data_IF_102688158171
#
_entry.id   IF_102688158171
#
_cell.length_a   1.000
_cell.length_b   1.000
_cell.length_c   1.000
_cell.angle_alpha   90.00
_cell.angle_beta   90.00
_cell.angle_gamma   90.00
#
_symmetry.space_group_name_H-M   'P 1'
#
loop_
_entity.id
_entity.type
_entity.pdbx_description
1 polymer ?
#
# COMPACT_ATOMS: atom_id res chain seq x y z
N UNK A 1 21.77 65.44 -27.89
CA UNK A 1 21.11 64.37 -27.64
C UNK A 1 20.52 63.89 -28.56
N UNK A 2 20.08 63.11 -29.53
CA UNK A 2 19.75 62.26 -30.55
C UNK A 2 18.07 61.92 -30.05
N UNK A 3 17.09 62.68 -30.64
CA UNK A 3 15.68 62.01 -30.33
C UNK A 3 15.44 60.71 -30.40
N UNK A 4 16.05 59.76 -31.35
CA UNK A 4 16.46 58.35 -30.80
C UNK A 4 16.96 57.33 -29.99
N UNK A 5 18.15 58.57 -28.98
CA UNK A 5 18.57 58.07 -28.29
C UNK A 5 17.88 58.44 -26.98
N UNK A 6 17.26 59.44 -26.98
CA UNK A 6 16.03 59.61 -25.52
C UNK A 6 14.84 58.59 -25.74
N UNK A 7 14.65 58.13 -26.91
CA UNK A 7 13.42 57.34 -26.83
C UNK A 7 14.08 56.16 -26.24
N UNK A 8 15.24 55.48 -26.68
CA UNK A 8 15.78 54.16 -26.22
C UNK A 8 16.29 54.39 -24.70
N UNK A 9 16.24 55.08 -23.91
CA UNK A 9 16.73 55.66 -22.08
C UNK A 9 15.71 55.78 -21.88
N UNK A 10 14.38 56.25 -22.45
CA UNK A 10 13.01 56.14 -21.80
C UNK A 10 12.55 54.55 -21.63
N UNK A 11 12.70 54.24 -23.29
CA UNK A 11 12.23 52.91 -23.05
C UNK A 11 13.13 51.51 -21.79
N UNK A 12 14.08 51.55 -21.63
CA UNK A 12 15.08 51.22 -20.55
C UNK A 12 14.63 51.41 -18.98
N UNK A 13 14.05 52.69 -18.94
CA UNK A 13 13.36 52.58 -17.72
C UNK A 13 12.07 52.38 -17.05
N UNK A 14 11.26 52.16 -18.53
CA UNK A 14 9.98 51.59 -17.89
C UNK A 14 9.71 49.79 -18.08
N UNK A 15 11.31 49.10 -17.91
CA UNK A 15 11.10 47.72 -17.87
C UNK A 15 11.35 47.53 -16.21
N UNK A 16 11.64 48.24 -15.58
CA UNK A 16 12.78 48.20 -14.04
C UNK A 16 11.36 48.65 -12.74
N UNK A 17 10.03 48.66 -13.71
CA UNK A 17 8.61 48.43 -12.71
C UNK A 17 8.02 46.93 -11.76
N UNK A 18 8.51 45.89 -12.04
CA UNK A 18 7.89 45.06 -12.07
C UNK A 18 8.77 44.17 -11.00
N UNK A 19 8.95 44.95 -9.88
CA UNK A 19 8.82 44.41 -8.54
C UNK A 19 8.37 43.19 -7.92
N UNK A 20 8.82 41.73 -7.54
CA UNK A 20 7.85 41.08 -7.68
C UNK A 20 6.62 40.83 -7.16
N UNK A 21 5.70 40.24 -7.51
CA UNK A 21 4.52 39.53 -7.02
C UNK A 21 4.68 38.39 -6.13
N UNK A 22 4.40 38.12 -5.29
CA UNK A 22 4.15 36.83 -4.76
C UNK A 22 2.77 36.54 -3.66
N UNK A 23 1.82 35.82 -4.36
CA UNK A 23 0.82 34.70 -3.83
C UNK A 23 0.89 34.43 -2.53
N UNK A 24 1.08 34.71 -1.17
CA UNK A 24 1.00 34.09 0.27
C UNK A 24 0.10 33.37 -0.01
N UNK A 25 -0.22 32.57 -0.39
CA UNK A 25 -1.37 31.79 -0.21
C UNK A 25 -1.47 30.83 1.48
N UNK A 26 -2.58 31.82 2.27
CA UNK A 26 -2.61 30.78 3.45
C UNK A 26 -3.00 29.97 3.42
N UNK A 27 -2.09 28.78 3.32
CA UNK A 27 -2.02 27.30 3.17
C UNK A 27 -2.53 27.23 5.27
N UNK A 28 -3.89 27.31 5.70
CA UNK A 28 -4.43 26.80 6.87
C UNK A 28 -3.83 24.94 6.61
N UNK A 29 -3.27 24.46 7.30
CA UNK A 29 -3.21 23.56 8.03
C UNK A 29 -4.69 23.20 8.50
N UNK A 30 -5.09 22.24 7.68
CA UNK A 30 -5.99 21.70 8.61
C UNK A 30 -5.73 20.64 9.11
N UNK A 31 -4.96 20.84 10.29
CA UNK A 31 -4.57 19.79 11.19
C UNK A 31 -6.11 18.45 11.45
N UNK A 32 -5.93 18.09 10.49
CA UNK A 32 -7.15 17.00 10.65
C UNK A 32 -7.04 16.61 11.62
N UNK A 33 -7.75 16.44 12.67
CA UNK A 33 -8.60 15.54 14.08
C UNK A 33 -8.57 14.42 13.29
N UNK A 34 -7.63 13.35 12.80
CA UNK A 34 -8.07 12.23 12.17
C UNK A 34 -8.36 11.44 13.87
N UNK A 35 -10.13 11.22 14.37
CA UNK A 35 -10.26 10.60 15.15
C UNK A 35 -9.51 8.68 14.42
N UNK A 36 -8.67 8.80 15.41
CA UNK A 36 -7.93 7.50 15.12
C UNK A 36 -9.04 6.55 15.41
N UNK A 37 -9.07 5.85 14.35
CA UNK A 37 -10.58 4.84 14.60
C UNK A 37 -8.94 3.63 15.15
N UNK A 38 -9.51 2.96 16.47
CA UNK A 38 -8.05 2.01 17.21
C UNK A 38 -8.42 1.24 15.76
N UNK A 39 -7.11 1.24 15.11
CA UNK A 39 -6.36 0.40 14.31
C UNK A 39 -6.34 -1.22 14.68
N UNK A 40 -6.45 -2.45 14.38
CA UNK A 40 -6.22 -3.24 14.90
C UNK A 40 -4.47 -4.01 14.44
N UNK A 41 -3.88 -5.14 15.29
CA UNK A 41 -2.81 -5.58 14.80
C UNK A 41 -3.00 -6.86 13.90
N UNK A 42 -1.81 -7.24 13.29
CA UNK A 42 -1.25 -8.25 12.49
C UNK A 42 -1.49 -9.58 13.24
N UNK A 43 -1.26 -9.32 14.82
CA UNK A 43 -1.54 -10.73 16.19
C UNK A 43 -3.35 -10.91 15.76
N UNK A 44 -3.88 -9.49 15.82
CA UNK A 44 -5.04 -10.14 16.28
C UNK A 44 -5.65 -10.65 14.82
N UNK A 45 -5.53 -10.15 13.93
CA UNK A 45 -5.63 -10.72 12.40
C UNK A 45 -5.73 -12.26 12.01
N UNK A 46 -4.20 -12.19 12.58
CA UNK A 46 -3.83 -13.77 12.83
C UNK A 46 -4.41 -14.40 13.46
N UNK A 47 -5.12 -13.89 15.08
CA UNK A 47 -5.91 -15.19 15.64
C UNK A 47 -7.74 -15.02 15.15
N UNK A 48 -7.63 -13.89 14.59
CA UNK A 48 -9.35 -14.02 13.66
C UNK A 48 -8.94 -15.64 12.24
N UNK A 49 -7.82 -15.16 11.73
CA UNK A 49 -8.15 -16.61 10.90
C UNK A 49 -7.29 -17.72 11.46
N UNK A 50 -6.91 -17.92 12.35
CA UNK A 50 -6.44 -19.20 12.99
C UNK A 50 -7.91 -20.05 13.60
N UNK A 51 -8.83 -18.64 14.20
CA UNK A 51 -10.42 -18.78 14.70
C UNK A 51 -11.29 -19.39 13.68
N UNK A 52 -10.83 -18.65 12.26
CA UNK A 52 -12.20 -18.94 11.70
C UNK A 52 -12.14 -20.61 10.99
N UNK A 53 -13.35 -20.75 10.80
CA UNK A 53 -13.44 -22.57 10.08
C UNK A 53 -13.45 -22.11 8.52
N UNK A 54 -12.98 -23.76 8.24
CA UNK A 54 -12.70 -23.68 6.79
C UNK A 54 -13.67 -23.58 5.76
N UNK A 55 -13.32 -22.68 4.74
CA UNK A 55 -14.53 -22.23 3.63
C UNK A 55 -14.91 -20.91 4.20
N UNK A 56 -15.01 -20.63 5.46
CA UNK A 56 -15.80 -18.97 5.61
C UNK A 56 -14.92 -18.04 5.24
N UNK A 57 -15.77 -16.96 5.54
CA UNK A 57 -15.80 -15.15 5.10
C UNK A 57 -15.59 -14.55 6.57
N UNK A 58 -13.94 -13.62 6.67
CA UNK A 58 -13.58 -13.00 7.25
C UNK A 58 -13.71 -11.41 6.70
N UNK A 59 -14.82 -10.79 7.43
CA UNK A 59 -15.04 -8.98 7.41
C UNK A 59 -14.19 -8.62 8.27
N UNK A 60 -13.39 -7.83 7.26
CA UNK A 60 -12.80 -6.47 8.38
C UNK A 60 -13.54 -5.02 8.83
N UNK A 61 -13.50 -5.14 9.76
CA UNK A 61 -14.34 -3.69 10.54
C UNK A 61 -12.97 -2.98 10.85
N UNK A 62 -12.13 -2.85 11.00
CA UNK A 62 -11.06 -1.81 10.89
C UNK A 62 -9.75 -1.89 10.03
N UNK A 63 -8.94 -1.22 10.35
CA UNK A 63 -7.36 -1.07 9.62
C UNK A 63 -6.19 -1.91 10.62
N UNK A 64 -5.71 -2.88 10.13
CA UNK A 64 -4.73 -3.84 10.41
C UNK A 64 -3.17 -3.09 10.77
N UNK A 65 -2.49 -2.96 11.54
CA UNK A 65 -1.07 -2.58 11.64
C UNK A 65 -0.02 -3.61 11.90
N UNK A 66 1.01 -3.94 11.14
CA UNK A 66 2.19 -4.73 11.91
C UNK A 66 2.35 -4.14 12.90
N UNK A 67 2.56 -5.55 13.85
CA UNK A 67 2.89 -5.43 15.82
C UNK A 67 4.07 -5.89 16.12
N UNK A 68 4.88 -6.33 15.39
CA UNK A 68 5.86 -7.50 15.20
C UNK A 68 5.73 -8.83 15.12
N UNK A 69 4.40 -9.44 14.41
CA UNK A 69 4.14 -10.63 14.78
C UNK A 69 4.79 -11.29 13.53
N UNK A 70 4.75 -12.94 13.42
CA UNK A 70 5.02 -13.43 12.26
C UNK A 70 6.27 -13.79 12.09
N UNK A 71 7.25 -13.11 12.85
CA UNK A 71 8.63 -13.74 13.18
C UNK A 71 9.47 -13.09 11.31
N UNK A 72 8.87 -11.71 10.61
CA UNK A 72 9.13 -11.09 9.30
C UNK A 72 8.68 -11.91 8.21
N UNK A 73 7.87 -12.20 8.12
CA UNK A 73 7.07 -13.44 7.47
C UNK A 73 5.50 -12.79 7.07
N UNK A 74 5.08 -12.45 7.96
CA UNK A 74 4.00 -10.81 8.09
C UNK A 74 2.36 -11.96 9.02
N UNK A 75 1.62 -12.29 7.93
CA UNK A 75 0.69 -12.91 9.01
C UNK A 75 0.56 -14.22 8.00
N UNK A 76 0.12 -15.35 7.96
CA UNK A 76 0.35 -16.82 7.44
C UNK A 76 -1.46 -17.15 7.41
N UNK A 77 -1.24 -17.44 6.25
CA UNK A 77 -2.55 -18.22 5.47
C UNK A 77 -2.87 -19.81 5.10
N UNK A 78 -2.75 -20.23 5.89
CA UNK A 78 -2.46 -22.14 5.52
C UNK A 78 -4.14 -22.33 5.52
N UNK A 79 -5.36 -22.34 5.33
CA UNK A 79 -6.29 -22.90 5.30
C UNK A 79 -7.38 -21.95 3.86
N UNK A 80 -8.31 -22.87 3.64
CA UNK A 80 -9.33 -22.11 2.91
C UNK A 80 -10.10 -21.20 3.61
N UNK A 81 -10.09 -19.76 3.01
CA UNK A 81 -10.72 -18.67 3.63
C UNK A 81 -10.85 -17.39 2.32
N UNK A 82 -12.33 -16.69 2.60
CA UNK A 82 -12.09 -15.33 1.97
C UNK A 82 -12.07 -14.24 3.32
N UNK A 83 -11.57 -13.47 2.44
CA UNK A 83 -11.52 -12.10 3.37
C UNK A 83 -11.90 -11.22 2.74
N UNK A 84 -12.61 -10.43 3.18
CA UNK A 84 -13.66 -9.24 2.59
C UNK A 84 -12.75 -7.85 3.23
N UNK A 85 -12.23 -7.37 2.69
CA UNK A 85 -11.37 -5.81 3.27
C UNK A 85 -12.82 -5.19 3.75
N UNK A 86 -13.82 -4.98 3.27
CA UNK A 86 -15.00 -3.83 3.27
C UNK A 86 -14.12 -2.26 3.23
N UNK A 87 -12.72 -2.26 2.43
CA UNK A 87 -12.33 -1.10 1.84
C UNK A 87 -11.34 -0.87 3.42
N UNK A 88 -10.87 -1.54 4.08
CA UNK A 88 -9.86 -1.14 5.18
C UNK A 88 -8.63 -2.13 4.66
N UNK A 89 -7.94 -1.10 5.61
CA UNK A 89 -6.00 -1.22 5.33
C UNK A 89 -5.48 -2.40 6.11
N UNK A 90 -4.61 -3.12 5.09
CA UNK A 90 -3.90 -3.93 6.09
C UNK A 90 -2.26 -3.64 5.65
N UNK A 91 -1.82 -2.89 7.09
CA UNK A 91 -0.61 -2.22 6.78
C UNK A 91 0.62 -3.23 7.31
N UNK A 92 1.40 -3.30 6.57
CA UNK A 92 2.92 -3.70 7.00
C UNK A 92 3.83 -2.94 7.34
N UNK A 93 3.62 -1.73 7.46
CA UNK A 93 4.51 -0.83 8.51
C UNK A 93 5.91 -1.05 7.90
N UNK A 94 6.26 -0.84 6.74
CA UNK A 94 7.59 -1.08 6.03
C UNK A 94 8.59 -1.83 6.58
N UNK A 95 7.45 -3.03 7.43
CA UNK A 95 8.61 -4.00 7.88
C UNK A 95 8.68 -5.17 7.84
N UNK A 96 7.80 -5.70 7.16
CA UNK A 96 7.06 -6.95 7.02
C UNK A 96 6.19 -7.34 5.44
N UNK A 97 6.52 -8.31 4.99
CA UNK A 97 5.30 -9.18 4.24
C UNK A 97 3.90 -8.57 4.47
N UNK A 98 3.03 -8.62 4.30
CA UNK A 98 1.66 -8.49 4.61
C UNK A 98 1.18 -10.09 4.82
N UNK A 99 0.60 -10.89 3.88
CA UNK A 99 0.45 -11.89 3.65
C UNK A 99 1.38 -12.94 3.22
N UNK A 100 1.72 -14.42 4.11
CA UNK A 100 2.07 -15.37 3.55
C UNK A 100 1.15 -16.57 3.30
N UNK A 101 0.76 -17.09 1.87
CA UNK A 101 -0.63 -17.93 1.63
C UNK A 101 0.23 -19.14 1.37
N UNK A 102 0.37 -20.19 2.07
CA UNK A 102 0.83 -21.33 1.58
C UNK A 102 -0.10 -22.68 1.62
N UNK A 103 -0.11 -23.12 0.39
CA UNK A 103 -1.33 -24.59 0.55
C UNK A 103 -2.70 -24.46 0.32
N UNK A 104 -3.07 -23.46 0.55
CA UNK A 104 -4.64 -23.02 0.54
C UNK A 104 -5.35 -22.22 -0.77
N UNK A 105 -6.92 -22.20 -0.86
CA UNK A 105 -7.46 -21.93 -1.28
C UNK A 105 -7.98 -20.45 -0.81
N UNK A 106 -7.22 -19.57 -1.52
CA UNK A 106 -7.74 -18.21 -0.72
C UNK A 106 -8.34 -16.78 -1.57
N UNK A 107 -9.80 -16.13 -0.92
CA UNK A 107 -9.87 -15.13 -1.86
C UNK A 107 -10.11 -13.91 -1.03
N UNK A 108 -8.87 -13.02 -1.60
CA UNK A 108 -9.24 -11.60 -0.78
C UNK A 108 -9.72 -10.41 -1.63
N UNK A 109 -10.55 -9.54 -1.29
CA UNK A 109 -11.17 -8.51 -2.22
C UNK A 109 -11.74 -7.23 -1.11
N UNK A 110 -11.95 -6.35 -1.56
CA UNK A 110 -11.74 -5.09 -0.92
C UNK A 110 -10.39 -4.61 -0.18
N UNK A 111 -9.50 -4.95 -0.11
CA UNK A 111 -8.40 -4.86 0.73
C UNK A 111 -7.26 -3.42 0.01
N UNK A 112 -6.89 -2.51 1.05
CA UNK A 112 -6.01 -2.00 0.62
C UNK A 112 -4.75 -2.56 1.11
N UNK A 113 -3.89 -3.22 0.54
CA UNK A 113 -2.72 -3.81 0.95
C UNK A 113 -1.19 -3.07 0.79
N UNK A 114 -0.64 -2.31 1.79
CA UNK A 114 0.14 -1.02 1.99
C UNK A 114 1.53 -1.26 2.79
N UNK A 115 2.25 -0.53 2.47
CA UNK A 115 3.44 -0.68 2.99
C UNK A 115 4.10 -1.83 3.55
N UNK A 116 4.05 -3.05 2.47
CA UNK A 116 4.52 -4.26 2.79
C UNK A 116 6.02 -4.30 2.10
N UNK A 117 6.64 -4.85 2.87
CA UNK A 117 8.31 -4.74 3.05
C UNK A 117 9.29 -6.38 3.39
N UNK A 118 9.81 -7.02 2.77
CA UNK A 118 10.77 -7.78 2.48
C UNK A 118 12.55 -7.70 2.18
N UNK A 119 12.80 -8.21 2.17
CA UNK A 119 14.10 -8.38 1.15
C UNK A 119 14.04 -10.16 1.02
N UNK A 120 13.35 -10.01 -0.15
CA UNK A 120 12.82 -11.68 -0.48
C UNK A 120 12.00 -11.53 -1.78
N UNK A 121 10.78 -12.72 -1.03
CA UNK A 121 9.52 -12.68 -2.32
C UNK A 121 8.43 -11.79 -1.91
N UNK A 122 7.90 -10.86 -2.49
CA UNK A 122 6.19 -10.77 -2.07
C UNK A 122 6.57 -9.72 -1.16
N UNK A 123 6.47 -8.44 -1.55
CA UNK A 123 6.31 -7.38 0.07
C UNK A 123 5.17 -7.52 0.51
N UNK A 124 3.82 -7.07 -0.40
CA UNK A 124 2.40 -7.72 0.20
C UNK A 124 2.10 -9.36 0.64
N UNK A 125 2.47 -9.88 -0.72
CA UNK A 125 1.49 -11.19 -0.52
C UNK A 125 3.06 -12.25 -1.65
N UNK A 126 2.91 -12.84 -0.52
CA UNK A 126 4.02 -14.25 -1.19
C UNK A 126 3.01 -15.53 -1.47
N UNK A 127 2.45 -15.94 -2.54
CA UNK A 127 1.84 -17.17 -2.44
C UNK A 127 2.27 -18.73 -3.20
N UNK A 128 2.61 -19.64 -2.01
CA UNK A 128 2.76 -21.00 -2.98
C UNK A 128 2.08 -22.10 -2.96
N UNK A 129 1.58 -22.99 -3.49
CA UNK A 129 0.86 -23.98 -4.05
C UNK A 129 -0.48 -23.50 -3.81
N UNK A 130 -0.99 -22.81 -3.97
CA UNK A 130 -2.11 -22.24 -3.52
C UNK A 130 -3.07 -21.30 -4.84
N UNK A 131 -4.37 -21.61 -4.79
CA UNK A 131 -5.43 -20.58 -5.62
C UNK A 131 -5.61 -19.96 -4.99
N UNK A 132 -5.12 -18.55 -5.46
CA UNK A 132 -5.60 -16.84 -4.92
C UNK A 132 -6.00 -16.62 -5.97
N UNK A 133 -7.53 -15.83 -5.83
CA UNK A 133 -8.04 -15.19 -6.14
C UNK A 133 -7.96 -13.66 -5.25
N UNK A 134 -7.47 -12.28 -6.29
CA UNK A 134 -7.87 -10.92 -5.74
C UNK A 134 -8.51 -10.19 -6.59
N UNK A 135 -10.22 -9.75 -6.05
CA UNK A 135 -10.77 -8.51 -6.35
C UNK A 135 -10.89 -7.76 -5.97
N UNK A 136 -11.09 -6.28 -6.35
CA UNK A 136 -11.21 -4.93 -5.80
C UNK A 136 -10.05 -4.33 -5.17
N UNK A 137 -8.88 -4.70 -5.38
CA UNK A 137 -7.84 -4.52 -4.05
C UNK A 137 -6.98 -3.87 -4.41
N UNK A 138 -6.14 -2.68 -3.55
CA UNK A 138 -4.93 -2.18 -4.54
C UNK A 138 -3.70 -2.40 -3.17
N UNK A 139 -2.63 -2.37 -3.73
CA UNK A 139 -1.25 -2.58 -3.41
C UNK A 139 -0.38 -1.14 -3.34
N UNK A 140 -0.33 -0.86 -2.60
CA UNK A 140 0.40 0.45 -2.15
C UNK A 140 1.35 0.93 -1.63
N UNK A 141 3.18 1.15 -2.31
CA UNK A 141 3.84 1.43 -1.67
C UNK A 141 4.36 0.19 -0.99
N UNK A 142 4.77 -0.93 -1.26
CA UNK A 142 5.06 -2.44 -1.36
C UNK A 142 6.14 -2.30 -1.84
N UNK A 143 7.56 -3.25 -1.53
CA UNK A 143 8.54 -3.14 -1.66
C UNK A 143 9.31 -4.99 -1.10
N UNK A 144 9.89 -5.86 -2.58
CA UNK A 144 10.79 -6.34 -2.17
C UNK A 144 11.57 -6.78 -3.11
N UNK A 145 12.67 -8.07 -3.01
CA UNK A 145 13.60 -8.31 -4.03
C UNK A 145 13.02 -8.49 -5.67
N UNK A 146 12.07 -10.22 -5.17
CA UNK A 146 11.62 -10.36 -6.45
C UNK A 146 9.68 -10.28 -6.36
N UNK A 147 8.63 -9.93 -6.92
CA UNK A 147 7.31 -9.65 -6.78
C UNK A 147 7.42 -8.47 -6.01
N UNK A 148 7.61 -7.07 -6.11
CA UNK A 148 7.83 -6.37 -4.69
C UNK A 148 6.09 -5.96 -4.22
N UNK A 149 5.01 -6.20 -5.06
CA UNK A 149 3.71 -6.24 -4.36
C UNK A 149 3.67 -8.02 -4.01
N UNK A 150 3.38 -8.84 -5.18
CA UNK A 150 2.33 -10.18 -5.46
C UNK A 150 3.88 -11.05 -5.76
N UNK A 151 3.82 -12.31 -5.69
CA UNK A 151 4.71 -13.03 -5.73
C UNK A 151 3.98 -14.06 -5.62
N UNK A 152 3.66 -14.94 -7.11
CA UNK A 152 2.88 -16.43 -7.25
C UNK A 152 3.78 -17.54 -7.46
N UNK A 153 3.48 -18.13 -7.09
CA UNK A 153 4.79 -19.71 -6.94
C UNK A 153 3.73 -21.23 -7.47
N UNK A 154 3.44 -21.27 -8.05
CA UNK A 154 3.07 -23.02 -8.13
C UNK A 154 4.08 -23.43 -8.84
N UNK A 155 4.60 -24.92 -8.34
CA UNK A 155 5.19 -26.25 -8.20
C UNK A 155 4.26 -26.76 -8.92
N UNK A 156 3.24 -27.19 -9.18
CA UNK A 156 2.34 -28.26 -10.26
C UNK A 156 2.32 -27.52 -11.59
N UNK A 157 2.94 -26.67 -12.11
CA UNK A 157 3.43 -25.83 -13.45
C UNK A 157 4.37 -25.96 -13.89
N UNK A 158 5.34 -26.92 -13.20
CA UNK A 158 6.99 -27.03 -13.25
C UNK A 158 6.81 -28.16 -14.07
N UNK A 159 5.84 -29.14 -13.18
CA UNK A 159 5.57 -30.83 -13.80
C UNK A 159 4.82 -31.17 -14.90
N UNK A 160 3.91 -30.28 -15.54
CA UNK A 160 3.84 -30.10 -17.06
C UNK A 160 4.41 -30.41 -18.30
N UNK A 161 5.06 -31.83 -18.37
CA UNK A 161 6.05 -32.08 -19.47
C UNK A 161 4.75 -32.67 -20.58
N UNK A 162 4.59 -31.66 -21.69
CA UNK A 162 4.16 -31.16 -22.51
C UNK A 162 4.52 -32.76 -23.73
#
# INVERSE_FOLDING_TARGET
>A
MNKEFLFLICLILFIFTVSSVSAEDANQTVTQNTLSVAEGTFTELQYTINNAENHSTIYLNKNYVYDGCGDGEGIIIGKDIAIDGNGHRVDGNHSTRIFLIDGANVSLRNIVFANGFVIGNGGALWASDCNLSIDNSSFVDNIADFGPAILFYDISKDNRIS
#
